data_IF_080470041219
#
_entry.id   IF_080470041219
#
_cell.length_a   1.000
_cell.length_b   1.000
_cell.length_c   1.000
_cell.angle_alpha   90.00
_cell.angle_beta   90.00
_cell.angle_gamma   90.00
#
_symmetry.space_group_name_H-M   'P 1'
#
loop_
_entity.id
_entity.type
_entity.pdbx_description
1 polymer ?
#
# COMPACT_ATOMS: atom_id res chain seq x y z
N UNK A 1 -8.63 -2.13 -10.50
CA UNK A 1 -7.64 -0.89 -10.96
C UNK A 1 -8.25 -0.04 -12.04
N UNK A 2 -8.76 1.13 -11.78
CA UNK A 2 -9.46 2.25 -13.06
C UNK A 2 -8.42 2.95 -13.73
N UNK A 3 -7.05 3.09 -13.52
CA UNK A 3 -6.02 3.12 -14.20
C UNK A 3 -5.57 4.83 -14.30
N UNK A 4 -6.10 4.82 -13.38
CA UNK A 4 -5.95 6.26 -12.68
C UNK A 4 -4.72 6.21 -11.93
N UNK A 5 -3.49 7.11 -12.44
CA UNK A 5 -2.52 7.79 -11.13
C UNK A 5 -3.26 7.68 -9.68
N UNK A 6 -2.27 7.31 -8.42
CA UNK A 6 -2.49 7.46 -7.80
C UNK A 6 -1.66 8.73 -6.65
N UNK A 7 -2.14 10.12 -6.29
CA UNK A 7 -1.62 10.61 -5.09
C UNK A 7 -2.17 9.95 -3.67
N UNK A 8 -0.87 9.52 -2.89
CA UNK A 8 -0.87 9.15 -1.97
C UNK A 8 0.03 9.38 -0.42
N UNK A 9 -0.51 9.53 0.57
CA UNK A 9 0.47 9.79 1.87
C UNK A 9 1.48 8.96 1.91
N UNK A 10 2.50 9.67 2.08
CA UNK A 10 4.14 8.35 2.26
C UNK A 10 3.42 7.72 3.55
N UNK A 11 2.91 7.30 3.76
CA UNK A 11 2.88 6.95 5.24
C UNK A 11 2.54 4.95 4.98
N UNK A 12 2.60 3.84 5.89
CA UNK A 12 2.71 2.99 6.38
C UNK A 12 2.22 2.19 5.15
N UNK A 13 1.44 1.35 5.54
CA UNK A 13 0.84 0.96 3.99
C UNK A 13 0.66 1.60 2.94
N UNK A 14 0.23 2.66 2.44
CA UNK A 14 0.52 3.31 1.06
C UNK A 14 2.03 3.42 0.68
N UNK A 15 2.98 3.66 1.39
CA UNK A 15 4.11 4.03 1.27
C UNK A 15 4.78 2.25 0.99
N UNK A 16 4.38 1.26 1.46
CA UNK A 16 5.23 0.33 0.93
C UNK A 16 4.23 -0.78 -0.03
N UNK A 17 3.16 0.16 -0.07
CA UNK A 17 2.16 -0.76 -1.18
C UNK A 17 2.00 -0.32 -2.76
N UNK A 18 2.93 1.01 -2.83
CA UNK A 18 2.68 1.76 -3.59
C UNK A 18 4.17 2.49 -4.03
N UNK A 19 5.52 1.80 -3.71
CA UNK A 19 6.49 2.45 -3.68
C UNK A 19 6.90 2.56 -5.04
N UNK A 20 7.74 3.67 -4.86
CA UNK A 20 7.76 4.04 -6.74
C UNK A 20 7.07 3.98 -7.80
N UNK A 21 5.53 3.96 -7.65
CA UNK A 21 4.72 4.23 -8.67
C UNK A 21 3.44 5.00 -8.07
N UNK A 22 3.21 5.40 -6.85
CA UNK A 22 2.38 6.63 -6.57
C UNK A 22 3.23 8.03 -6.44
N UNK A 23 2.49 9.37 -6.67
CA UNK A 23 2.84 10.49 -6.49
C UNK A 23 2.68 10.53 -5.43
N UNK A 24 3.86 11.09 -4.27
CA UNK A 24 3.62 10.82 -2.69
C UNK A 24 3.75 12.09 -2.60
N UNK A 25 3.00 12.40 -1.21
CA UNK A 25 2.70 13.86 -0.61
C UNK A 25 3.30 13.27 0.87
N UNK A 26 4.37 14.04 1.47
CA UNK A 26 4.68 13.93 2.84
C UNK A 26 3.76 14.66 3.75
N UNK A 27 3.78 13.76 5.28
CA UNK A 27 2.72 13.96 6.14
C UNK A 27 3.12 15.40 6.59
N UNK A 28 2.19 16.13 7.03
CA UNK A 28 2.73 17.64 7.99
C UNK A 28 2.73 17.48 8.95
N UNK A 29 1.94 16.63 9.69
CA UNK A 29 1.93 16.39 11.40
C UNK A 29 0.94 15.02 11.64
N UNK A 30 1.15 14.59 12.52
CA UNK A 30 1.07 13.54 13.43
C UNK A 30 -0.31 13.87 13.91
N UNK A 31 -1.21 13.13 14.34
CA UNK A 31 -2.36 13.58 14.91
C UNK A 31 -2.85 12.00 15.92
N UNK A 32 -3.27 12.19 17.31
CA UNK A 32 -3.80 11.04 18.09
C UNK A 32 -5.04 11.42 18.68
N UNK A 33 -5.75 10.44 18.41
CA UNK A 33 -7.47 10.16 18.75
C UNK A 33 -7.10 9.96 20.50
N UNK A 34 -8.08 9.98 21.29
CA UNK A 34 -7.96 9.66 23.12
C UNK A 34 -8.22 8.19 22.87
N UNK A 35 -9.27 7.80 21.67
CA UNK A 35 -9.65 6.41 22.07
C UNK A 35 -8.72 5.10 20.50
N UNK A 36 -7.97 6.12 19.85
CA UNK A 36 -7.91 5.24 19.20
C UNK A 36 -5.96 4.51 19.73
N UNK A 37 -5.72 3.48 18.89
CA UNK A 37 -4.53 2.45 19.52
C UNK A 37 -3.17 3.42 18.83
N UNK A 38 -3.68 3.88 17.27
CA UNK A 38 -2.72 4.21 16.64
C UNK A 38 -2.55 5.91 16.37
N UNK A 39 -1.37 6.26 15.93
CA UNK A 39 -1.38 7.42 15.65
C UNK A 39 -1.60 7.74 13.78
N UNK A 40 -2.18 9.06 13.84
CA UNK A 40 -2.67 9.03 12.54
C UNK A 40 -1.76 10.12 11.60
N UNK A 41 -1.37 10.18 10.35
CA UNK A 41 -0.63 11.02 9.80
C UNK A 41 -1.71 11.93 8.51
N UNK A 42 -1.14 12.92 9.13
CA UNK A 42 -2.52 14.09 8.16
C UNK A 42 -1.48 14.65 7.16
N UNK A 43 -1.73 14.58 6.10
CA UNK A 43 -1.37 15.75 4.93
C UNK A 43 -2.08 17.17 4.72
N UNK A 44 -1.32 18.36 4.26
CA UNK A 44 -1.63 19.09 3.84
C UNK A 44 -2.34 19.53 2.43
N UNK A 45 -3.61 20.45 2.53
CA UNK A 45 -4.64 20.36 1.28
C UNK A 45 -3.83 20.86 -0.10
N UNK A 46 -3.06 22.03 0.85
CA UNK A 46 -2.28 22.86 -0.18
C UNK A 46 -1.12 21.94 -1.34
N UNK A 47 -0.31 20.46 -0.39
CA UNK A 47 0.40 19.96 -0.76
C UNK A 47 -0.11 18.59 -1.49
N UNK A 48 -1.17 18.36 -1.67
CA UNK A 48 -1.92 17.30 -2.20
C UNK A 48 -2.44 18.45 -3.99
N UNK A 49 -3.07 19.14 -3.48
CA UNK A 49 -2.80 20.43 -4.86
C UNK A 49 -1.64 20.86 -5.35
N UNK A 50 -0.88 20.73 -4.96
CA UNK A 50 0.27 21.04 -5.33
C UNK A 50 0.54 20.05 -6.37
N UNK A 51 0.59 18.47 -5.84
CA UNK A 51 1.50 17.52 -6.87
C UNK A 51 0.22 17.05 -7.83
N UNK A 52 -1.29 17.20 -7.34
CA UNK A 52 -2.19 17.44 -8.58
C UNK A 52 -2.22 18.13 -9.39
N UNK A 53 -1.78 19.62 -9.22
CA UNK A 53 -1.19 20.68 -10.42
C UNK A 53 -0.34 20.05 -11.25
N UNK A 54 0.70 19.58 -10.99
CA UNK A 54 1.97 19.28 -11.24
C UNK A 54 1.77 17.72 -12.49
N UNK A 55 1.18 17.27 -11.94
CA UNK A 55 0.28 15.98 -12.70
C UNK A 55 -0.46 16.55 -13.79
N UNK A 56 -1.27 17.28 -13.84
CA UNK A 56 -2.28 17.96 -14.68
C UNK A 56 -1.72 18.73 -15.88
N UNK A 57 -0.65 19.42 -15.43
CA UNK A 57 0.46 20.17 -16.66
C UNK A 57 1.90 19.45 -16.95
N UNK A 58 1.29 18.16 -16.44
CA UNK A 58 2.37 17.27 -17.83
C UNK A 58 1.63 15.74 -17.80
N UNK A 59 1.27 16.11 -18.96
CA UNK A 59 0.14 14.98 -19.50
C UNK A 59 1.06 13.72 -19.81
N UNK A 60 2.28 13.75 -19.91
CA UNK A 60 3.37 12.65 -19.82
C UNK A 60 3.43 11.70 -18.81
N UNK A 61 3.92 12.46 -17.79
CA UNK A 61 4.22 11.88 -16.51
C UNK A 61 2.58 11.64 -15.90
N UNK A 62 1.47 12.69 -16.52
CA UNK A 62 -0.05 11.35 -15.89
C UNK A 62 -0.21 9.88 -16.39
N UNK A 63 0.15 9.96 -17.69
CA UNK A 63 0.20 9.19 -18.70
C UNK A 63 0.73 7.96 -17.79
N UNK A 64 2.37 8.33 -17.71
CA UNK A 64 3.35 7.12 -17.01
C UNK A 64 2.56 6.66 -15.60
N UNK A 65 2.32 7.45 -14.40
CA UNK A 65 1.67 7.51 -13.48
C UNK A 65 0.53 6.43 -13.39
N UNK A 66 -0.30 6.75 -14.36
CA UNK A 66 -1.38 6.40 -15.02
C UNK A 66 -0.98 4.77 -15.10
N UNK A 67 -0.33 4.66 -15.69
CA UNK A 67 0.27 3.51 -16.80
C UNK A 67 1.00 2.32 -15.15
N UNK A 68 2.02 2.91 -14.31
CA UNK A 68 2.41 2.15 -13.15
C UNK A 68 1.84 2.11 -12.23
N UNK A 69 0.48 3.27 -11.71
CA UNK A 69 -0.16 2.48 -10.73
C UNK A 69 -1.59 1.11 -11.07
N UNK A 70 -2.13 1.56 -12.96
CA UNK A 70 -2.56 0.59 -13.15
C UNK A 70 -2.16 -0.79 -13.11
N UNK A 71 -0.42 -1.20 -13.50
CA UNK A 71 0.31 -2.40 -13.32
C UNK A 71 0.46 -3.07 -11.64
N UNK A 72 0.51 -1.70 -10.79
CA UNK A 72 0.92 -2.27 -9.60
C UNK A 72 -0.24 -2.91 -9.36
N UNK A 73 -1.33 -2.14 -9.62
CA UNK A 73 -3.22 -2.72 -7.96
C UNK A 73 -3.66 -4.30 -9.37
N UNK A 74 -2.84 -4.30 -10.62
CA UNK A 74 -3.37 -5.48 -11.08
C UNK A 74 -2.15 -6.69 -11.15
N UNK A 75 -1.01 -6.54 -10.43
CA UNK A 75 0.13 -7.35 -10.18
C UNK A 75 -0.65 -8.52 -9.53
N UNK A 76 0.29 -9.75 -9.63
CA UNK A 76 -0.67 -10.83 -9.16
C UNK A 76 -0.53 -10.92 -7.67
N UNK A 77 0.61 -10.81 -7.60
CA UNK A 77 0.97 -10.46 -5.87
C UNK A 77 -0.14 -9.99 -5.09
N UNK A 78 -1.42 -9.27 -5.93
CA UNK A 78 -2.57 -8.78 -5.18
C UNK A 78 -4.03 -9.24 -5.44
N UNK A 79 -3.66 -10.33 -5.99
CA UNK A 79 -4.47 -11.39 -6.25
C UNK A 79 -4.80 -12.09 -5.00
N UNK A 80 -6.12 -11.99 -4.82
CA UNK A 80 -7.24 -13.17 -3.22
C UNK A 80 -6.80 -14.66 -3.07
N UNK A 81 -6.18 -15.41 -4.68
CA UNK A 81 -6.19 -16.38 -4.91
C UNK A 81 -4.86 -16.92 -4.23
N UNK A 82 -3.72 -15.80 -4.74
CA UNK A 82 -2.08 -15.82 -4.57
C UNK A 82 -1.99 -15.56 -3.19
N UNK A 83 -2.81 -14.74 -2.41
CA UNK A 83 -2.95 -14.18 -0.87
C UNK A 83 -3.12 -15.86 -0.08
N UNK A 84 -4.24 -16.37 -0.63
CA UNK A 84 -5.15 -17.45 0.55
C UNK A 84 -3.86 -18.42 0.18
N UNK A 85 -3.33 -18.34 -0.65
CA UNK A 85 -2.44 -19.46 -1.08
C UNK A 85 -1.17 -19.41 -0.06
N UNK A 86 -0.38 -18.43 -0.35
CA UNK A 86 0.76 -17.76 0.93
C UNK A 86 0.28 -18.01 2.16
N UNK A 87 -1.48 -17.90 2.94
CA UNK A 87 -1.73 -18.07 4.22
C UNK A 87 -1.83 -19.58 4.45
N UNK A 88 -2.29 -20.11 3.34
CA UNK A 88 -2.65 -21.77 3.56
C UNK A 88 -1.11 -22.50 3.57
N UNK A 89 -0.06 -21.84 3.08
CA UNK A 89 1.07 -22.55 3.68
C UNK A 89 1.64 -21.93 4.30
N UNK A 90 1.60 -21.36 5.33
CA UNK A 90 2.39 -20.78 6.43
C UNK A 90 1.09 -21.34 7.89
N UNK A 91 0.38 -21.56 7.42
CA UNK A 91 -0.47 -22.10 8.24
C UNK A 91 -0.28 -24.01 8.59
N UNK A 92 0.10 -24.41 6.91
CA UNK A 92 0.48 -25.84 7.34
C UNK A 92 1.92 -25.94 7.52
N UNK A 93 3.05 -24.48 7.19
CA UNK A 93 4.12 -25.10 8.09
C UNK A 93 3.98 -25.08 9.83
N UNK A 94 2.91 -24.01 10.19
CA UNK A 94 2.90 -24.12 11.21
C UNK A 94 2.16 -25.39 12.21
N UNK A 95 1.04 -26.08 11.98
CA UNK A 95 0.72 -26.90 12.30
C UNK A 95 1.58 -28.33 11.65
N UNK A 96 2.56 -28.59 11.07
CA UNK A 96 3.27 -29.64 10.80
C UNK A 96 4.12 -29.52 12.00
N UNK A 97 4.72 -28.33 12.38
CA UNK A 97 5.86 -28.13 13.76
C UNK A 97 4.85 -28.11 14.64
N UNK A 98 4.18 -28.04 15.06
CA UNK A 98 3.46 -28.06 16.55
C UNK A 98 3.03 -29.86 16.24
N UNK A 99 2.76 -30.96 15.59
CA UNK A 99 2.28 -32.08 15.29
C UNK A 99 4.01 -32.81 15.28
N UNK A 100 5.68 -32.38 15.01
CA UNK A 100 6.40 -32.55 14.89
C UNK A 100 6.67 -32.86 16.55
N UNK A 101 6.35 -31.39 17.25
CA UNK A 101 6.92 -31.20 18.86
C UNK A 101 5.89 -32.25 19.98
N UNK A 102 4.90 -32.91 19.21
CA UNK A 102 4.18 -33.59 20.19
C UNK A 102 3.89 -34.84 20.02
N UNK A 103 4.98 -35.05 18.71
CA UNK A 103 5.01 -36.95 18.48
C UNK A 103 6.54 -37.15 19.63
N UNK A 104 7.15 -36.18 19.93
CA UNK A 104 8.50 -36.09 20.53
C UNK A 104 8.56 -35.95 21.79
N UNK A 105 6.92 -35.75 22.46
CA UNK A 105 6.70 -36.09 23.70
C UNK A 105 5.97 -37.20 24.11
#
# INVERSE_FOLDING_TARGET
ATGAAQILPRHSACADLWRDVAAFVEPSSAYRYAFDCVEHQVVASEDVATVLDQLYRDPCALREYSARAYARATAPAFDWNTIAAQWDAVFQDVLARDQLVRSDR
#
